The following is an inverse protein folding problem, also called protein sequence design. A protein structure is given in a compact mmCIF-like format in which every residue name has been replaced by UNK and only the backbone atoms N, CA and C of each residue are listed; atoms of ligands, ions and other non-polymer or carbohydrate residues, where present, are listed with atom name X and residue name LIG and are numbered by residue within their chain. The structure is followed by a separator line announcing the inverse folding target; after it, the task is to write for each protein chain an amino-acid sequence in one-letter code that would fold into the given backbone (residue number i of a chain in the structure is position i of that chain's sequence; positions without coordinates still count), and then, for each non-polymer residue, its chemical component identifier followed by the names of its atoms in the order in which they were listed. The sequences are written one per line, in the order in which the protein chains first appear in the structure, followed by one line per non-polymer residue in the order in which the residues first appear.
data_IF_562070703028
#
_entry.id   IF_562070703028
#
_cell.length_a   1.000
_cell.length_b   1.000
_cell.length_c   1.000
_cell.angle_alpha   90.00
_cell.angle_beta   90.00
_cell.angle_gamma   90.00
#
_symmetry.space_group_name_H-M   'P 1'
#
loop_
_entity.id
_entity.type
_entity.pdbx_description
1 polymer ?
#
# COMPACT_ATOMS: atom_id res chain seq x y z
N UNK A 1 18.62 15.24 -64.34
CA UNK A 1 19.27 14.27 -62.95
C UNK A 1 20.25 15.32 -63.17
N UNK A 2 20.05 16.15 -62.20
CA UNK A 2 21.57 16.63 -61.12
C UNK A 2 21.65 16.62 -60.02
N UNK A 3 22.20 16.13 -59.45
CA UNK A 3 22.23 15.65 -57.97
C UNK A 3 21.75 17.08 -56.69
N UNK A 4 21.62 16.25 -55.53
CA UNK A 4 21.31 16.59 -54.27
C UNK A 4 22.55 17.05 -53.43
N UNK A 5 22.75 18.12 -53.35
CA UNK A 5 24.19 19.06 -52.41
C UNK A 5 24.15 18.56 -51.40
N UNK A 6 23.61 17.42 -50.65
CA UNK A 6 23.58 17.09 -48.99
C UNK A 6 23.92 15.64 -48.88
N UNK A 7 24.91 15.00 -49.46
CA UNK A 7 25.87 14.10 -49.21
C UNK A 7 27.43 13.95 -49.43
N UNK A 8 27.77 14.15 -48.50
CA UNK A 8 29.08 13.29 -48.71
C UNK A 8 29.96 14.15 -46.40
N UNK A 9 30.09 13.24 -46.03
CA UNK A 9 30.75 13.17 -44.64
C UNK A 9 30.34 12.24 -43.77
N UNK A 10 29.97 10.60 -44.02
CA UNK A 10 30.29 9.63 -43.61
C UNK A 10 31.64 9.18 -43.40
N UNK A 11 31.74 9.01 -41.66
CA UNK A 11 33.21 8.60 -40.97
C UNK A 11 33.52 9.71 -39.75
N UNK A 12 32.94 10.11 -39.15
CA UNK A 12 33.81 10.82 -37.93
C UNK A 12 33.09 10.48 -36.59
N UNK A 13 33.55 8.85 -36.49
CA UNK A 13 32.89 7.91 -35.01
C UNK A 13 33.95 8.42 -34.04
N UNK A 14 34.43 8.84 -34.35
CA UNK A 14 36.16 9.09 -33.33
C UNK A 14 36.00 9.52 -32.01
N UNK A 15 34.67 10.39 -31.92
CA UNK A 15 33.88 10.46 -30.44
C UNK A 15 33.62 8.90 -29.57
N UNK A 16 33.52 8.02 -30.31
CA UNK A 16 32.09 6.06 -29.70
C UNK A 16 33.39 5.95 -28.99
N UNK A 17 34.81 6.23 -29.72
CA UNK A 17 35.69 5.12 -29.09
C UNK A 17 36.89 5.55 -27.81
N UNK A 18 36.51 6.47 -26.94
CA UNK A 18 36.96 6.74 -25.94
C UNK A 18 36.96 5.87 -24.66
N UNK A 19 37.64 4.61 -24.47
CA UNK A 19 37.54 4.42 -23.25
C UNK A 19 38.22 4.88 -22.17
N UNK A 20 38.21 4.82 -21.32
CA UNK A 20 38.42 5.85 -19.82
C UNK A 20 39.54 5.05 -19.27
N UNK A 21 41.32 5.74 -19.06
CA UNK A 21 41.48 5.27 -18.31
C UNK A 21 41.75 4.97 -17.32
N UNK A 22 41.88 4.41 -16.30
CA UNK A 22 41.76 4.25 -15.20
C UNK A 22 42.61 4.97 -14.09
N UNK A 23 41.90 5.93 -13.49
CA UNK A 23 41.94 6.86 -12.67
C UNK A 23 41.96 5.74 -11.22
N UNK A 24 42.56 6.28 -9.97
CA UNK A 24 42.98 5.81 -8.84
C UNK A 24 41.90 5.89 -7.67
N UNK A 25 40.96 4.23 -7.47
CA UNK A 25 39.95 3.88 -6.70
C UNK A 25 40.57 4.81 -5.18
N UNK A 26 39.28 5.73 -5.05
CA UNK A 26 39.21 6.26 -3.26
C UNK A 26 37.88 6.80 -3.24
N UNK A 27 37.47 6.24 -2.14
CA UNK A 27 36.25 6.37 -1.44
C UNK A 27 35.46 7.30 -1.27
N UNK A 28 34.00 7.41 -1.46
CA UNK A 28 33.16 8.66 -0.86
C UNK A 28 33.41 9.72 -0.32
N UNK A 29 33.77 10.85 -1.59
CA UNK A 29 33.27 12.03 -0.70
C UNK A 29 32.66 12.57 -0.48
N UNK A 30 31.86 13.31 0.49
CA UNK A 30 30.92 14.49 0.66
C UNK A 30 31.28 15.56 -0.58
N UNK A 31 29.63 15.53 -1.09
CA UNK A 31 30.25 17.31 -1.63
C UNK A 31 31.27 18.09 -1.40
N UNK A 32 32.15 18.96 -2.48
CA UNK A 32 33.09 19.38 -1.67
C UNK A 32 32.11 20.73 -1.92
N UNK A 33 32.02 21.69 -0.77
CA UNK A 33 31.43 22.87 -0.88
C UNK A 33 31.82 23.80 -1.77
N UNK A 34 31.08 24.25 -2.62
CA UNK A 34 31.32 25.40 -3.71
C UNK A 34 31.78 26.64 -3.06
N UNK A 35 32.97 27.13 -3.65
CA UNK A 35 34.11 27.66 -3.02
C UNK A 35 33.63 28.88 -3.21
N UNK A 36 32.42 29.57 -3.52
CA UNK A 36 31.87 30.72 -4.22
C UNK A 36 30.28 30.97 -3.62
N UNK A 37 30.01 30.32 -2.79
CA UNK A 37 28.34 30.44 -1.93
C UNK A 37 28.71 30.88 -0.92
N UNK A 38 28.89 32.61 -0.24
CA UNK A 38 28.68 32.56 1.16
C UNK A 38 27.65 31.60 1.78
N UNK A 39 28.22 31.30 3.19
CA UNK A 39 27.59 30.69 3.87
C UNK A 39 25.57 30.56 4.22
N UNK A 40 25.84 31.89 4.48
CA UNK A 40 24.53 32.69 4.34
C UNK A 40 23.58 32.19 3.31
N UNK A 41 24.18 32.65 2.05
CA UNK A 41 23.19 32.04 0.76
C UNK A 41 23.44 30.81 0.62
N UNK A 42 24.53 29.74 1.31
CA UNK A 42 24.16 28.38 1.07
C UNK A 42 22.95 27.69 1.89
N UNK A 43 23.22 28.55 3.33
CA UNK A 43 22.35 28.40 4.12
C UNK A 43 20.57 28.85 3.71
N UNK A 44 20.55 29.63 2.92
CA UNK A 44 19.32 30.44 2.29
C UNK A 44 18.92 29.41 1.53
N UNK A 45 19.88 29.20 0.18
CA UNK A 45 19.28 27.71 -0.54
C UNK A 45 19.37 26.34 0.07
N UNK A 46 19.82 26.12 1.28
CA UNK A 46 19.26 24.71 1.56
C UNK A 46 17.85 25.02 2.88
N UNK A 47 17.45 26.17 2.71
CA UNK A 47 16.21 26.45 3.63
C UNK A 47 15.12 26.75 2.27
N UNK A 48 15.88 26.42 1.08
CA UNK A 48 14.19 26.54 -0.08
C UNK A 48 13.43 25.18 0.07
N UNK A 49 13.54 24.94 1.02
CA UNK A 49 12.72 23.47 1.09
C UNK A 49 11.24 24.09 1.04
N UNK A 50 10.34 22.93 0.89
CA UNK A 50 8.83 23.34 1.36
C UNK A 50 8.75 24.13 2.72
N UNK A 51 7.89 24.66 2.81
CA UNK A 51 7.15 25.64 3.65
C UNK A 51 6.76 24.31 4.47
N UNK A 52 7.26 24.39 6.30
CA UNK A 52 7.25 23.39 7.25
C UNK A 52 5.58 22.87 7.53
N UNK A 53 4.69 23.79 6.89
CA UNK A 53 2.88 23.07 7.21
C UNK A 53 2.50 22.50 6.01
N UNK A 54 3.48 22.02 4.74
CA UNK A 54 2.85 22.09 3.47
C UNK A 54 3.25 20.27 3.64
N UNK A 55 2.39 19.62 3.38
CA UNK A 55 1.68 18.28 3.68
C UNK A 55 1.50 18.02 5.46
N UNK A 56 1.49 18.62 5.61
CA UNK A 56 0.86 18.33 7.30
C UNK A 56 -0.76 18.71 7.36
N UNK A 57 -1.47 18.11 7.98
CA UNK A 57 -3.03 17.67 7.43
C UNK A 57 -3.56 19.12 7.87
N UNK A 58 -4.65 19.62 7.09
CA UNK A 58 -4.89 20.96 7.25
C UNK A 58 -5.41 21.86 8.62
N UNK A 59 -5.87 20.38 9.09
CA UNK A 59 -6.86 21.00 10.44
C UNK A 59 -5.71 20.61 12.03
N UNK A 60 -4.66 20.55 11.30
CA UNK A 60 -3.21 20.42 12.30
C UNK A 60 -2.74 20.97 11.88
N UNK A 61 -2.22 21.92 11.26
CA UNK A 61 -1.39 22.94 11.33
C UNK A 61 -1.09 23.73 11.88
N UNK A 62 -0.35 23.65 13.04
CA UNK A 62 0.22 24.70 13.83
C UNK A 62 -0.20 26.13 13.87
N UNK A 63 -0.70 26.58 14.81
CA UNK A 63 -1.44 27.71 14.67
C UNK A 63 -0.17 29.52 14.70
N UNK A 64 1.26 28.72 14.84
CA UNK A 64 1.87 30.40 14.24
C UNK A 64 2.22 29.90 12.78
N UNK A 65 1.71 28.69 12.25
CA UNK A 65 1.95 28.46 10.61
C UNK A 65 0.70 28.92 9.72
N UNK A 66 -0.71 29.07 10.71
CA UNK A 66 -1.80 28.72 10.11
C UNK A 66 -2.20 30.43 8.78
N UNK A 67 -1.20 31.64 9.33
CA UNK A 67 -1.34 32.59 8.75
C UNK A 67 -0.74 32.08 7.42
N UNK A 68 0.52 32.31 7.26
CA UNK A 68 1.77 31.93 6.00
C UNK A 68 0.77 30.45 4.78
N UNK A 69 -0.07 29.53 5.56
CA UNK A 69 -0.51 28.49 5.49
C UNK A 69 -1.70 29.12 4.21
N UNK A 70 -2.00 29.64 4.95
CA UNK A 70 -3.33 30.53 4.68
C UNK A 70 -3.01 31.02 3.08
N UNK A 71 -2.11 31.98 3.34
CA UNK A 71 -1.64 32.93 2.04
C UNK A 71 -0.75 32.14 1.08
N UNK A 72 -0.21 31.30 1.53
CA UNK A 72 0.48 29.82 0.36
C UNK A 72 -0.58 29.27 -0.30
N UNK A 73 -1.76 28.96 0.15
CA UNK A 73 -3.18 28.38 -0.38
C UNK A 73 -3.68 29.41 -1.22
N UNK A 74 -3.42 30.57 -0.68
CA UNK A 74 -4.14 31.33 -1.58
C UNK A 74 -3.98 31.80 -2.93
N UNK A 75 -2.60 32.01 -2.94
CA UNK A 75 -1.45 32.11 -3.83
C UNK A 75 -1.69 30.67 -4.77
N UNK A 76 -1.59 29.93 -4.74
CA UNK A 76 -1.92 28.24 -5.36
C UNK A 76 -3.22 28.24 -5.60
N UNK A 77 -4.20 28.39 -5.46
CA UNK A 77 -5.44 28.48 -5.58
C UNK A 77 -5.82 29.76 -6.82
N UNK A 78 -5.45 30.80 -6.63
CA UNK A 78 -5.23 31.79 -7.58
C UNK A 78 -4.70 31.65 -9.17
N UNK A 79 -3.12 30.79 -8.84
CA UNK A 79 -2.99 29.85 -9.76
C UNK A 79 -3.58 29.35 -10.50
N UNK A 80 -4.27 28.13 -9.87
CA UNK A 80 -5.47 26.80 -10.24
C UNK A 80 -6.43 27.60 -10.92
N UNK A 81 -7.04 28.67 -10.58
CA UNK A 81 -8.28 29.65 -11.09
C UNK A 81 -7.82 29.56 -12.80
N UNK A 82 -6.51 30.49 -12.52
CA UNK A 82 -6.07 30.97 -13.94
C UNK A 82 -5.85 30.17 -14.74
N UNK A 83 -4.99 29.02 -14.60
CA UNK A 83 -4.28 28.19 -15.16
C UNK A 83 -5.21 26.87 -15.92
N UNK A 84 -6.40 26.60 -14.97
CA UNK A 84 -7.35 25.75 -15.60
C UNK A 84 -8.65 26.44 -15.96
N UNK A 85 -8.85 27.85 -15.78
CA UNK A 85 -9.56 28.80 -16.01
C UNK A 85 -11.08 28.09 -15.39
N UNK A 86 -10.97 28.26 -14.44
CA UNK A 86 -12.05 27.64 -13.43
C UNK A 86 -12.73 28.87 -12.91
N UNK A 87 -14.29 28.65 -12.89
CA UNK A 87 -15.47 29.57 -12.72
C UNK A 87 -16.17 29.56 -11.35
N UNK A 88 -16.68 30.63 -11.17
CA UNK A 88 -17.43 30.65 -9.56
C UNK A 88 -17.99 29.95 -9.36
N UNK A 89 -18.54 28.22 -10.52
CA UNK A 89 -19.09 27.34 -9.85
C UNK A 89 -18.37 26.12 -9.93
N UNK A 90 -17.20 26.43 -10.38
CA UNK A 90 -15.31 25.46 -9.66
C UNK A 90 -15.39 25.70 -8.43
N UNK A 91 -15.23 27.31 -8.09
CA UNK A 91 -14.48 27.27 -6.65
C UNK A 91 -15.09 28.77 -6.80
N UNK A 92 -16.20 29.42 -5.51
CA UNK A 92 -16.67 30.43 -5.12
C UNK A 92 -15.52 31.14 -4.63
N UNK A 93 -16.22 32.55 -4.47
CA UNK A 93 -15.27 33.60 -3.97
C UNK A 93 -14.91 33.57 -2.11
N UNK A 94 -16.00 32.68 -1.87
CA UNK A 94 -16.05 32.32 -0.22
C UNK A 94 -15.60 30.90 0.31
N UNK A 95 -14.76 30.58 -1.04
CA UNK A 95 -14.21 28.88 -0.84
C UNK A 95 -13.41 28.54 0.71
N UNK A 96 -12.61 29.72 1.39
CA UNK A 96 -12.28 29.83 2.39
C UNK A 96 -13.22 29.72 3.28
N UNK A 97 -14.32 29.92 3.22
CA UNK A 97 -15.11 29.57 4.75
C UNK A 97 -16.22 27.96 4.43
N UNK A 98 -15.73 27.37 3.50
CA UNK A 98 -16.32 26.29 3.33
C UNK A 98 -15.14 25.29 3.76
N UNK A 99 -14.60 24.62 4.70
CA UNK A 99 -14.24 23.84 5.37
C UNK A 99 -13.63 22.57 4.63
N UNK A 100 -15.00 21.67 4.06
CA UNK A 100 -14.60 20.80 2.66
C UNK A 100 -13.79 21.32 1.27
N UNK A 101 -14.14 22.22 0.70
CA UNK A 101 -13.38 23.04 -0.66
C UNK A 101 -12.10 23.24 -0.09
N UNK A 102 -11.52 23.80 1.47
CA UNK A 102 -10.62 24.66 1.69
C UNK A 102 -9.52 23.06 1.83
N UNK A 103 -10.55 22.00 2.50
CA UNK A 103 -9.37 20.94 2.42
C UNK A 103 -9.01 19.91 1.02
N UNK A 104 -10.09 19.99 0.51
CA UNK A 104 -10.02 19.73 -1.29
C UNK A 104 -8.96 20.29 -2.14
N UNK A 105 -8.60 21.36 -1.96
CA UNK A 105 -7.75 22.64 -2.62
C UNK A 105 -6.49 22.45 -2.01
N UNK A 106 -6.61 22.12 -0.54
CA UNK A 106 -4.97 22.15 0.45
C UNK A 106 -4.38 20.67 -0.20
N UNK A 107 -4.98 19.63 -0.19
CA UNK A 107 -5.09 18.51 -0.83
C UNK A 107 -4.78 18.38 -2.12
N UNK A 108 -5.23 19.02 -3.49
CA UNK A 108 -4.54 19.14 -4.82
C UNK A 108 -3.65 20.08 -4.54
N UNK A 109 -3.05 21.42 -3.53
CA UNK A 109 -1.35 21.74 -3.03
C UNK A 109 -0.60 20.74 -3.48
N UNK A 110 -0.93 20.15 -2.57
CA UNK A 110 0.13 19.14 -1.73
C UNK A 110 0.18 17.96 -2.85
N UNK A 111 -0.84 17.83 -3.82
CA UNK A 111 0.21 16.69 -4.51
C UNK A 111 0.66 17.49 -6.00
N UNK A 112 0.05 18.31 -6.19
CA UNK A 112 0.98 19.03 -7.64
C UNK A 112 2.05 19.44 -6.70
N UNK A 113 2.78 20.10 -5.43
CA UNK A 113 3.72 20.01 -5.05
C UNK A 113 4.66 18.50 -5.43
N UNK A 114 3.95 17.25 -4.40
CA UNK A 114 4.42 16.55 -4.66
C UNK A 114 5.19 15.60 -6.56
N UNK A 115 4.46 15.84 -7.31
CA UNK A 115 4.71 15.58 -8.37
C UNK A 115 5.83 16.04 -9.16
N UNK A 116 5.72 17.74 -8.67
CA UNK A 116 6.42 18.24 -9.33
C UNK A 116 8.35 18.52 -8.40
N UNK A 117 7.98 18.73 -7.42
CA UNK A 117 9.42 18.22 -5.92
C UNK A 117 10.32 17.42 -6.43
N UNK A 118 10.44 16.19 -7.28
CA UNK A 118 11.08 15.61 -7.73
C UNK A 118 11.91 16.05 -8.92
N UNK A 119 11.98 17.20 -9.19
CA UNK A 119 12.60 17.80 -10.36
C UNK A 119 13.57 16.88 -11.21
N UNK A 120 12.48 16.03 -11.40
CA UNK A 120 12.92 14.56 -12.28
C UNK A 120 12.30 14.84 -13.64
N UNK A 121 12.60 14.95 -14.98
CA UNK A 121 11.72 14.11 -15.93
C UNK A 121 10.94 13.17 -15.45
N UNK A 122 9.59 13.33 -15.54
CA UNK A 122 8.81 12.18 -15.01
C UNK A 122 7.24 11.96 -15.61
N UNK A 123 6.92 10.70 -15.48
CA UNK A 123 5.20 10.70 -15.96
C UNK A 123 4.29 11.35 -14.79
N UNK A 124 4.70 11.42 -13.74
CA UNK A 124 3.89 11.41 -12.57
C UNK A 124 2.87 13.04 -13.13
N UNK A 125 3.19 14.05 -13.91
CA UNK A 125 2.52 15.18 -13.95
C UNK A 125 1.32 14.57 -14.87
N UNK A 126 1.69 13.77 -16.21
CA UNK A 126 0.96 13.28 -16.72
C UNK A 126 -0.07 12.11 -16.32
N UNK A 127 0.46 11.34 -16.12
CA UNK A 127 -0.16 10.11 -15.03
C UNK A 127 -1.33 10.15 -13.80
N UNK A 128 -0.51 11.10 -12.90
CA UNK A 128 -1.17 11.60 -11.64
C UNK A 128 -1.60 13.07 -11.64
N UNK A 129 -0.80 14.19 -12.03
CA UNK A 129 -1.92 14.85 -11.63
C UNK A 129 -3.16 15.45 -12.24
N UNK A 130 -2.21 15.28 -13.85
CA UNK A 130 -3.67 15.94 -14.89
C UNK A 130 -5.19 14.67 -14.76
N UNK A 131 -5.23 13.57 -14.22
CA UNK A 131 -6.60 12.95 -14.11
C UNK A 131 -6.99 13.19 -12.81
N UNK A 132 -6.20 13.47 -11.75
CA UNK A 132 -6.95 13.72 -10.54
C UNK A 132 -7.47 15.57 -10.76
N UNK A 133 -6.76 16.34 -11.13
CA UNK A 133 -7.45 17.50 -11.71
C UNK A 133 -8.64 17.88 -12.33
N UNK A 134 -8.85 16.69 -13.18
CA UNK A 134 -10.25 16.29 -13.73
C UNK A 134 -11.07 15.82 -12.79
N UNK A 135 -11.10 14.98 -11.55
CA UNK A 135 -11.86 14.84 -10.92
C UNK A 135 -12.02 15.42 -9.80
N UNK A 136 -10.93 16.29 -9.04
CA UNK A 136 -11.12 17.57 -8.35
C UNK A 136 -12.31 18.00 -8.96
N UNK A 137 -12.19 19.01 -10.41
CA UNK A 137 -12.70 19.71 -10.86
C UNK A 137 -14.21 19.44 -10.66
N UNK A 138 -14.49 17.86 -10.69
CA UNK A 138 -15.77 16.94 -10.25
C UNK A 138 -16.23 17.61 -8.85
N UNK A 139 -15.61 17.33 -8.07
CA UNK A 139 -15.89 17.62 -6.67
C UNK A 139 -16.30 18.53 -6.13
N UNK A 140 -15.45 19.88 -6.79
CA UNK A 140 -15.50 21.18 -6.28
C UNK A 140 -16.60 21.69 -6.82
N UNK A 141 -17.06 21.26 -8.58
CA UNK A 141 -18.51 21.62 -8.61
C UNK A 141 -19.95 21.25 -7.83
N UNK A 142 -19.39 20.05 -7.16
CA UNK A 142 -20.63 19.22 -6.37
C UNK A 142 -20.64 20.09 -4.88
N UNK A 143 -19.22 20.53 -4.33
CA UNK A 143 -19.34 20.80 -3.00
C UNK A 143 -19.79 22.12 -3.21
N UNK A 144 -19.31 23.14 -4.30
CA UNK A 144 -19.65 24.41 -4.79
C UNK A 144 -21.53 24.63 -4.81
N UNK A 145 -22.11 23.49 -5.61
CA UNK A 145 -23.22 23.46 -5.61
C UNK A 145 -24.04 23.03 -4.22
N UNK A 146 -23.79 22.52 -3.29
CA UNK A 146 -24.03 22.33 -2.15
C UNK A 146 -24.21 23.10 -1.24
N UNK A 147 -22.87 23.91 -1.40
CA UNK A 147 -22.93 24.84 -0.41
C UNK A 147 -23.85 26.32 -0.92
N UNK A 148 -24.66 26.11 -2.16
CA UNK A 148 -25.44 27.44 -2.36
C UNK A 148 -25.09 28.29 -2.48
N UNK A 149 -23.97 29.26 -2.28
CA UNK A 149 -23.49 30.14 -2.00
C UNK A 149 -23.15 31.22 -3.43
N UNK A 150 -23.12 30.29 -4.71
CA UNK A 150 -22.79 31.03 -5.88
C UNK A 150 -24.65 31.19 -6.56
N UNK A 151 -25.35 30.48 -6.93
CA UNK A 151 -26.87 30.66 -6.47
C UNK A 151 -27.25 31.45 -5.85
N UNK A 152 -27.33 31.77 -4.98
CA UNK A 152 -27.58 32.54 -3.58
C UNK A 152 -26.95 34.73 -3.74
N UNK A 153 -25.97 34.56 -4.73
CA UNK A 153 -25.02 35.41 -5.16
C UNK A 153 -24.51 36.13 -3.48
N UNK A 154 -24.30 35.47 -2.38
CA UNK A 154 -23.92 35.60 -1.56
C UNK A 154 -23.68 34.28 -0.23
N UNK A 155 -22.31 34.70 0.33
CA UNK A 155 -22.37 33.39 1.45
C UNK A 155 -23.21 32.91 2.08
N UNK A 156 -23.72 31.83 2.12
CA UNK A 156 -24.54 30.83 2.70
C UNK A 156 -24.07 30.25 4.14
N UNK A 157 -24.45 30.87 5.35
CA UNK A 157 -24.05 29.66 6.83
C UNK A 157 -24.70 28.16 6.16
N UNK A 158 -23.95 27.07 6.79
CA UNK A 158 -24.19 25.46 6.83
C UNK A 158 -25.06 25.78 7.67
N UNK A 159 -26.29 24.89 7.05
CA UNK A 159 -27.57 24.76 7.81
C UNK A 159 -27.20 23.34 8.78
N UNK A 160 -27.63 24.06 9.93
CA UNK A 160 -27.50 22.62 11.22
C UNK A 160 -28.65 22.09 10.86
N UNK A 161 -28.27 20.69 11.21
CA UNK A 161 -28.84 19.36 10.95
C UNK A 161 -30.55 19.83 12.11
N UNK A 162 -30.41 20.36 12.98
CA UNK A 162 -31.14 20.49 13.95
C UNK A 162 -30.96 21.90 14.83
N UNK A 163 -31.83 22.69 15.52
CA UNK A 163 -31.64 23.98 16.54
C UNK A 163 -30.81 23.69 17.14
N UNK A 164 -30.41 22.24 17.59
CA UNK A 164 -29.11 22.17 18.73
C UNK A 164 -27.88 21.88 18.19
N UNK A 165 -28.18 20.97 16.89
CA UNK A 165 -26.94 19.61 16.39
C UNK A 165 -26.36 21.59 15.35
N UNK A 166 -25.02 21.40 15.41
CA UNK A 166 -24.28 22.34 14.85
C UNK A 166 -24.06 21.67 13.34
N UNK A 167 -23.94 22.84 12.53
CA UNK A 167 -23.94 22.44 10.69
C UNK A 167 -22.84 21.27 10.69
N UNK A 168 -22.33 20.38 10.23
CA UNK A 168 -21.37 19.64 9.86
C UNK A 168 -21.25 18.93 11.41
N UNK A 169 -21.88 18.69 11.96
CA UNK A 169 -22.19 17.64 13.41
C UNK A 169 -22.92 16.68 13.49
N UNK A 170 -22.68 15.69 13.07
CA UNK A 170 -23.36 14.54 13.25
C UNK A 170 -23.84 13.63 14.69
N UNK A 171 -24.77 13.75 15.68
CA UNK A 171 -24.71 13.21 16.40
C UNK A 171 -24.60 11.56 16.08
N UNK A 172 -23.72 10.78 16.81
CA UNK A 172 -23.42 9.81 16.47
C UNK A 172 -23.94 8.92 17.86
N UNK A 173 -24.74 7.62 17.73
CA UNK A 173 -25.26 6.97 18.84
C UNK A 173 -23.20 6.57 19.70
N UNK A 174 -23.25 6.91 20.62
CA UNK A 174 -22.19 7.20 21.22
C UNK A 174 -22.13 5.91 22.16
N UNK A 175 -23.06 5.33 22.50
CA UNK A 175 -23.05 3.59 23.25
C UNK A 175 -23.08 2.60 22.66
N UNK A 176 -23.51 2.53 21.16
CA UNK A 176 -23.18 1.92 20.10
C UNK A 176 -22.07 1.90 19.46
N UNK A 177 -21.03 3.58 19.52
CA UNK A 177 -20.15 3.52 19.10
C UNK A 177 -19.43 3.12 20.00
N UNK A 178 -18.92 2.93 21.58
CA UNK A 178 -18.32 2.26 22.53
C UNK A 178 -18.51 0.57 22.83
N UNK A 179 -19.22 0.54 22.26
CA UNK A 179 -19.47 -1.45 22.02
C UNK A 179 -19.21 -1.69 21.27
N UNK A 180 -18.93 -1.20 19.75
CA UNK A 180 -18.32 -1.66 19.30
C UNK A 180 -16.70 -1.65 18.81
N UNK A 181 -16.36 -0.21 18.95
CA UNK A 181 -14.90 0.13 19.55
C UNK A 181 -14.30 -0.50 20.53
N UNK A 182 -14.94 -0.89 21.90
CA UNK A 182 -14.37 -1.48 22.56
C UNK A 182 -14.54 -3.51 22.33
N UNK A 183 -14.95 -4.30 21.16
CA UNK A 183 -15.12 -5.52 21.15
C UNK A 183 -13.36 -6.04 21.01
N UNK A 184 -13.48 -6.75 21.56
CA UNK A 184 -12.15 -6.97 21.35
C UNK A 184 -12.03 -8.57 21.08
N UNK A 185 -11.49 -8.92 19.86
CA UNK A 185 -11.36 -10.16 19.23
C UNK A 185 -9.93 -10.34 19.33
N UNK A 186 -10.15 -12.04 19.70
CA UNK A 186 -8.89 -13.02 19.51
C UNK A 186 -9.07 -14.28 19.49
N UNK A 187 -8.08 -14.71 18.48
CA UNK A 187 -8.25 -16.48 18.34
C UNK A 187 -6.97 -17.00 18.75
N UNK A 188 -7.48 -18.12 18.83
CA UNK A 188 -6.31 -18.93 19.01
C UNK A 188 -6.71 -20.28 18.76
N UNK A 189 -5.43 -21.02 18.14
CA UNK A 189 -5.17 -22.33 17.90
C UNK A 189 -4.86 -23.28 18.78
N UNK A 190 -5.94 -24.35 18.83
CA UNK A 190 -5.71 -25.33 19.92
C UNK A 190 -6.03 -26.79 19.03
N UNK A 191 -4.87 -27.38 19.37
CA UNK A 191 -4.51 -28.88 19.46
C UNK A 191 -5.83 -29.86 19.59
N UNK A 192 -6.29 -30.33 18.93
CA UNK A 192 -7.48 -31.27 19.39
C UNK A 192 -6.93 -32.84 19.86
N UNK A 193 -7.89 -33.17 20.41
CA UNK A 193 -7.36 -34.26 21.74
C UNK A 193 -7.18 -35.36 21.04
N UNK A 194 -6.32 -36.45 20.87
CA UNK A 194 -6.16 -37.77 20.25
C UNK A 194 -6.88 -38.94 20.80
N UNK A 195 -7.38 -38.79 21.90
CA UNK A 195 -8.63 -39.48 22.54
C UNK A 195 -9.60 -38.58 22.85
N UNK A 196 -10.84 -39.19 23.05
CA UNK A 196 -12.39 -38.68 23.83
C UNK A 196 -12.45 -36.79 23.24
N UNK A 197 -13.03 -35.99 24.14
CA UNK A 197 -13.56 -34.71 24.33
C UNK A 197 -12.31 -34.02 24.99
N UNK A 198 -12.17 -32.67 24.45
CA UNK A 198 -11.51 -31.58 25.23
C UNK A 198 -12.57 -30.57 25.36
N UNK A 199 -13.03 -30.17 26.24
CA UNK A 199 -13.24 -28.98 26.41
C UNK A 199 -12.98 -27.81 26.88
N UNK A 200 -12.85 -26.37 26.18
CA UNK A 200 -12.36 -25.52 26.20
C UNK A 200 -13.89 -24.09 26.51
N UNK A 201 -12.77 -23.25 26.90
CA UNK A 201 -14.03 -21.84 27.54
C UNK A 201 -12.64 -20.33 27.40
N UNK A 202 -12.91 -19.47 27.27
CA UNK A 202 -12.19 -18.02 26.99
C UNK A 202 -13.51 -17.79 28.88
N UNK A 203 -12.52 -16.60 29.43
CA UNK A 203 -13.14 -16.32 30.07
C UNK A 203 -12.58 -14.77 30.05
N UNK A 204 -13.17 -13.52 30.00
CA UNK A 204 -12.61 -12.39 30.08
C UNK A 204 -12.46 -11.80 31.88
N UNK A 205 -11.58 -11.57 32.06
CA UNK A 205 -10.83 -10.77 32.97
C UNK A 205 -10.26 -9.62 33.00
N UNK A 206 -10.34 -8.33 34.18
CA UNK A 206 -10.12 -7.29 33.85
C UNK A 206 -8.31 -6.83 34.69
N UNK A 207 -7.95 -6.44 34.36
CA UNK A 207 -6.40 -5.76 34.53
C UNK A 207 -5.77 -6.26 36.43
N UNK A 208 -6.64 -6.30 37.39
CA UNK A 208 -6.80 -6.81 39.11
C UNK A 208 -7.12 -8.34 38.67
N UNK A 209 -7.38 -9.06 38.05
CA UNK A 209 -7.87 -10.50 37.53
C UNK A 209 -9.09 -10.56 37.52
N UNK A 210 -10.19 -9.79 38.01
CA UNK A 210 -11.85 -9.89 38.35
C UNK A 210 -12.57 -10.23 36.98
N UNK A 211 -13.31 -11.40 37.15
CA UNK A 211 -14.03 -12.10 35.94
C UNK A 211 -15.04 -11.19 35.81
N UNK A 212 -15.39 -10.61 34.55
CA UNK A 212 -16.11 -10.36 34.07
C UNK A 212 -17.40 -11.33 33.20
N UNK A 213 -16.73 -12.39 33.40
CA UNK A 213 -17.62 -13.58 32.44
C UNK A 213 -16.91 -14.42 31.23
N UNK A 214 -17.63 -15.32 30.92
CA UNK A 214 -16.89 -17.11 30.65
C UNK A 214 -17.74 -16.74 29.65
N UNK A 215 -17.61 -17.78 28.48
CA UNK A 215 -18.02 -18.07 27.31
C UNK A 215 -18.46 -19.60 27.48
N UNK A 216 -19.40 -19.82 26.74
CA UNK A 216 -20.08 -21.55 26.74
C UNK A 216 -18.76 -22.18 26.45
N UNK A 217 -18.90 -23.32 27.37
CA UNK A 217 -17.81 -24.41 26.81
C UNK A 217 -17.91 -25.14 25.38
N UNK A 218 -16.45 -25.15 24.59
CA UNK A 218 -16.59 -25.93 23.92
C UNK A 218 -15.94 -26.97 23.50
N UNK A 219 -16.83 -28.10 23.09
CA UNK A 219 -16.14 -29.42 23.23
C UNK A 219 -15.68 -30.00 21.49
N UNK A 220 -14.10 -29.86 21.79
CA UNK A 220 -13.33 -30.24 20.87
C UNK A 220 -12.96 -31.82 20.57
N UNK A 221 -13.62 -32.63 19.97
CA UNK A 221 -13.45 -33.62 19.65
C UNK A 221 -12.54 -34.15 18.95
N UNK A 222 -12.45 -35.51 19.64
CA UNK A 222 -10.56 -36.49 18.65
C UNK A 222 -10.84 -36.61 16.88
N UNK A 223 -10.26 -36.32 16.18
CA UNK A 223 -10.41 -36.43 14.80
C UNK A 223 -10.25 -38.34 14.68
N UNK A 224 -10.96 -38.91 14.10
CA UNK A 224 -10.61 -40.58 13.62
C UNK A 224 -9.78 -40.39 12.40
N UNK A 225 -8.10 -40.73 12.95
CA UNK A 225 -7.41 -40.95 12.23
C UNK A 225 -8.58 -41.83 10.57
N UNK A 226 -8.92 -41.54 9.33
CA UNK A 226 -9.29 -42.62 8.55
C UNK A 226 -8.09 -43.65 8.74
N UNK A 227 -8.31 -44.71 8.62
CA UNK A 227 -7.27 -46.09 8.51
C UNK A 227 -6.81 -46.15 6.86
N UNK A 228 -5.24 -46.73 6.94
CA UNK A 228 -4.85 -46.29 5.40
C UNK A 228 -6.02 -47.24 4.26
N UNK A 229 -6.12 -46.60 3.56
CA UNK A 229 -7.49 -47.06 3.02
C UNK A 229 -6.76 -47.94 1.66
N UNK A 230 -6.08 -47.40 1.26
CA UNK A 230 -4.52 -48.08 0.02
C UNK A 230 -3.53 -47.58 0.34
N UNK A 231 -2.51 -48.51 -0.56
CA UNK A 231 -0.86 -48.50 -0.83
C UNK A 231 -1.22 -48.94 -2.52
N UNK A 232 -1.05 -48.22 -3.37
CA UNK A 232 -1.12 -48.67 -4.62
C UNK A 232 0.20 -48.23 -5.15
N UNK A 233 1.53 -49.10 -5.64
CA UNK A 233 1.97 -48.74 -6.42
C UNK A 233 1.25 -48.41 -7.94
N UNK A 234 2.62 -47.42 -9.09
CA UNK A 234 1.44 -46.84 -10.44
C UNK A 234 2.95 -46.78 -11.10
N UNK A 235 2.90 -47.47 -12.29
CA UNK A 235 3.51 -47.09 -13.33
C UNK A 235 3.80 -45.85 -14.26
N UNK A 236 4.78 -44.79 -14.28
CA UNK A 236 4.60 -43.54 -14.94
C UNK A 236 5.34 -43.27 -15.87
N UNK A 237 6.50 -43.92 -16.02
CA UNK A 237 7.34 -43.79 -17.51
C UNK A 237 8.25 -45.24 -17.90
N UNK A 238 8.13 -45.40 -19.10
CA UNK A 238 8.93 -46.54 -19.49
C UNK A 238 10.16 -45.74 -20.36
N UNK A 239 11.40 -45.28 -19.83
CA UNK A 239 12.46 -44.86 -20.22
C UNK A 239 13.08 -46.76 -21.10
N UNK A 240 13.74 -46.79 -22.34
CA UNK A 240 14.52 -47.88 -22.32
C UNK A 240 15.77 -47.60 -21.31
N UNK A 241 15.48 -49.09 -20.13
CA UNK A 241 16.70 -49.02 -19.34
C UNK A 241 16.33 -48.62 -17.38
N UNK A 242 15.09 -47.90 -17.70
CA UNK A 242 14.78 -47.33 -16.59
C UNK A 242 12.97 -46.96 -16.35
N UNK A 243 12.80 -47.69 -15.15
CA UNK A 243 11.23 -47.38 -14.96
C UNK A 243 11.10 -46.41 -13.75
N UNK A 244 10.09 -45.10 -14.38
CA UNK A 244 9.11 -44.30 -13.00
C UNK A 244 8.34 -45.20 -12.56
N UNK A 245 8.23 -45.13 -11.16
CA UNK A 245 7.19 -45.69 -10.20
C UNK A 245 6.72 -44.49 -9.40
N UNK A 246 5.47 -44.78 -9.11
CA UNK A 246 4.97 -43.62 -8.04
C UNK A 246 4.61 -44.42 -6.90
N UNK A 247 4.16 -44.02 -5.78
CA UNK A 247 2.74 -44.93 -4.54
C UNK A 247 2.05 -43.76 -4.38
N UNK A 248 0.74 -44.71 -4.70
CA UNK A 248 -0.52 -43.66 -4.56
C UNK A 248 -0.84 -44.20 -2.63
N UNK A 249 -1.26 -43.11 -1.63
CA UNK A 249 -1.46 -43.79 -0.27
C UNK A 249 -2.59 -42.87 -0.38
N UNK A 250 -3.68 -43.77 -0.21
CA UNK A 250 -4.81 -42.82 0.14
C UNK A 250 -5.15 -43.68 1.90
N UNK A 251 -5.20 -42.38 2.77
CA UNK A 251 -5.95 -42.11 3.67
C UNK A 251 -4.42 -42.99 4.76
N UNK A 252 -4.79 -42.47 5.74
CA UNK A 252 -3.53 -42.85 7.07
C UNK A 252 -3.49 -42.12 8.29
N UNK A 253 -2.52 -41.84 9.24
CA UNK A 253 -1.81 -40.59 10.19
C UNK A 253 -0.94 -39.84 9.18
N UNK A 254 -0.95 -38.62 9.63
CA UNK A 254 -0.49 -37.68 9.17
C UNK A 254 1.77 -37.57 9.27
N UNK A 255 1.57 -38.71 9.75
CA UNK A 255 3.35 -38.68 9.87
C UNK A 255 3.73 -40.30 9.24
N UNK A 256 2.57 -40.82 8.21
CA UNK A 256 3.46 -41.64 7.03
C UNK A 256 4.67 -41.39 6.73
N UNK A 257 5.49 -42.60 6.75
CA UNK A 257 6.39 -42.62 5.96
C UNK A 257 6.67 -43.21 4.96
N UNK A 258 7.17 -43.14 3.37
CA UNK A 258 7.19 -44.33 2.76
C UNK A 258 8.16 -44.72 2.76
N UNK A 259 9.09 -46.32 2.61
CA UNK A 259 9.96 -46.93 2.69
C UNK A 259 9.65 -47.80 1.47
N UNK A 260 10.93 -47.87 0.59
CA UNK A 260 11.30 -48.56 -0.74
C UNK A 260 11.72 -49.91 -0.46
N UNK A 261 11.37 -51.24 -1.09
CA UNK A 261 11.42 -51.92 -0.77
C UNK A 261 11.64 -53.09 -2.03
N UNK A 262 13.29 -53.83 -2.44
CA UNK A 262 13.23 -54.53 -3.47
C UNK A 262 12.98 -55.82 -3.40
N UNK A 263 12.70 -56.47 -4.65
CA UNK A 263 12.82 -58.22 -3.98
C UNK A 263 13.01 -58.85 -5.38
N UNK A 264 13.87 -60.12 -5.59
CA UNK A 264 14.27 -60.59 -6.41
C UNK A 264 13.15 -61.61 -6.73
N UNK A 265 12.54 -62.43 -6.11
CA UNK A 265 11.41 -63.17 -6.04
C UNK A 265 10.02 -62.95 -5.45
N UNK A 266 10.28 -61.87 -5.52
CA UNK A 266 8.50 -61.17 -4.67
C UNK A 266 7.64 -61.40 -3.58
N UNK A 267 8.78 -61.92 -2.82
CA UNK A 267 8.16 -62.94 -1.48
C UNK A 267 9.07 -62.87 -0.48
N UNK A 268 10.77 -62.42 -0.51
CA UNK A 268 12.15 -62.10 0.44
C UNK A 268 12.25 -60.42 0.11
N UNK A 269 11.50 -59.50 0.50
CA UNK A 269 12.18 -58.11 0.58
C UNK A 269 13.21 -57.61 1.50
N UNK A 270 13.86 -56.62 0.42
CA UNK A 270 15.30 -56.06 1.37
C UNK A 270 14.69 -54.36 1.06
N UNK A 271 15.58 -52.96 2.25
CA UNK A 271 15.51 -52.29 1.97
C UNK A 271 16.31 -51.57 0.52
N UNK A 272 15.47 -51.12 -0.35
CA UNK A 272 15.97 -50.10 -1.57
C UNK A 272 17.23 -49.32 -0.53
N UNK A 273 18.62 -48.86 -1.06
CA UNK A 273 19.37 -47.95 -0.69
C UNK A 273 18.84 -46.68 -1.50
N UNK A 274 18.55 -46.18 -0.28
CA UNK A 274 18.06 -43.92 -0.97
C UNK A 274 19.16 -43.55 -1.56
N UNK A 275 19.31 -43.79 -2.33
CA UNK A 275 20.07 -42.76 -3.33
C UNK A 275 19.32 -41.74 -3.48
N UNK A 276 19.57 -40.03 -2.84
CA UNK A 276 19.62 -39.09 -3.16
C UNK A 276 18.38 -38.87 -3.73
N UNK A 277 17.31 -38.44 -3.84
CA UNK A 277 17.04 -37.21 -4.66
C UNK A 277 14.90 -37.30 -4.12
N UNK A 278 14.82 -36.63 -2.54
CA UNK A 278 13.47 -36.15 -2.86
C UNK A 278 13.35 -35.00 -3.54
N UNK A 279 12.82 -34.97 -4.56
CA UNK A 279 12.71 -34.00 -5.38
C UNK A 279 10.79 -33.97 -4.93
N UNK A 280 10.77 -33.01 -3.77
CA UNK A 280 9.22 -32.43 -3.36
C UNK A 280 8.90 -31.40 -4.68
N UNK A 281 8.28 -32.20 -5.81
CA UNK A 281 7.46 -31.26 -6.73
C UNK A 281 6.05 -31.31 -5.78
N UNK A 282 5.72 -30.28 -5.07
CA UNK A 282 4.58 -30.35 -4.17
C UNK A 282 4.01 -29.15 -4.97
N UNK A 283 2.35 -29.63 -5.73
CA UNK A 283 2.11 -28.54 -6.54
C UNK A 283 1.36 -27.47 -5.46
N UNK A 284 1.69 -26.23 -5.56
CA UNK A 284 1.45 -25.20 -4.71
C UNK A 284 0.04 -25.09 -4.40
N UNK A 285 -0.96 -24.81 -3.55
CA UNK A 285 -2.27 -24.30 -3.87
C UNK A 285 -1.98 -22.31 -4.13
#
# INVERSE_FOLDING_TARGET
MAGNPWVDDEDDDTWLNQAPSPGPADGGAPGSPLTYLDPEVEAALAAEGPPEWLGTRWRQIEPGQQWDAWNGLRRWVDWFIREYRLTTSDVPACWYRHPDLTAELYAAMCMEYKVWEEQAPGLAPMMMWHPNVAQLRSRLKEMTHEAGCVQAGKHKEPVAYSGAVGAYELDYDEDDWITVASTIRTEKVIDRPTTGVKYVRARAVDADGTEHGASDPLGLQARSVAGLGSVALAYTSTTPGQAGVTVNIAGGPENLTVVWEESADGTTWAPMDAGDEDTQDRPQP
#
